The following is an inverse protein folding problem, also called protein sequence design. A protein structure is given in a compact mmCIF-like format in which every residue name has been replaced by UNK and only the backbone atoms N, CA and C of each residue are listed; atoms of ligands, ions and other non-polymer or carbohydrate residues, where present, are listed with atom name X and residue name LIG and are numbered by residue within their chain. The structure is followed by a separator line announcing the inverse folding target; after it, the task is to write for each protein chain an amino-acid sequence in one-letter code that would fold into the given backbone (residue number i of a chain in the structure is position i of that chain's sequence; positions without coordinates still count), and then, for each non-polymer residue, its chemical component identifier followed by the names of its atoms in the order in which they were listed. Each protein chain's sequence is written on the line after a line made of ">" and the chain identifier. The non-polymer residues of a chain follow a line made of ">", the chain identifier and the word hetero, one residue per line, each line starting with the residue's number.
data_IF_609560392442
#
_entry.id   IF_609560392442
#
_cell.length_a   1.000
_cell.length_b   1.000
_cell.length_c   1.000
_cell.angle_alpha   90.00
_cell.angle_beta   90.00
_cell.angle_gamma   90.00
#
_symmetry.space_group_name_H-M   'P 1'
#
loop_
_entity.id
_entity.type
_entity.pdbx_description
1 polymer ?
#
# COMPACT_ATOMS: atom_id res chain seq x y z
N UNK A 1 -11.59 -0.25 -8.41
CA UNK A 1 -10.74 0.73 -7.91
C UNK A 1 -11.36 2.27 -7.84
N UNK A 2 -11.89 2.71 -8.82
CA UNK A 2 -12.31 4.05 -8.74
C UNK A 2 -13.26 3.85 -7.00
N UNK A 3 -14.33 2.92 -6.51
CA UNK A 3 -15.22 3.26 -5.79
C UNK A 3 -14.33 3.43 -4.13
N UNK A 4 -13.23 3.02 -4.48
CA UNK A 4 -12.86 3.49 -2.98
C UNK A 4 -11.48 3.87 -2.96
N UNK A 5 -11.46 5.27 -2.63
CA UNK A 5 -9.95 5.52 -3.32
C UNK A 5 -9.11 5.48 -2.76
N UNK A 6 -8.16 4.71 -2.94
CA UNK A 6 -6.84 5.11 -2.06
C UNK A 6 -5.97 5.79 -0.83
N UNK A 7 -6.45 7.14 -1.59
CA UNK A 7 -6.16 8.13 -0.71
C UNK A 7 -6.44 8.20 0.50
N UNK A 8 -7.76 7.30 0.86
CA UNK A 8 -8.54 7.20 2.33
C UNK A 8 -7.74 6.12 3.17
N UNK A 9 -6.77 5.71 2.55
CA UNK A 9 -5.79 4.49 3.26
C UNK A 9 -4.56 4.63 3.71
N UNK A 10 -3.65 5.43 2.61
CA UNK A 10 -2.44 5.72 2.96
C UNK A 10 -2.11 6.69 3.88
N UNK A 11 -1.21 6.87 4.77
CA UNK A 11 -0.94 7.78 5.45
C UNK A 11 -0.32 9.03 4.92
N UNK A 12 0.05 10.50 5.27
CA UNK A 12 0.41 11.23 4.73
C UNK A 12 2.42 11.30 5.29
N UNK A 13 3.17 10.66 5.60
CA UNK A 13 4.27 10.39 5.72
C UNK A 13 4.14 8.35 5.37
N UNK A 14 5.15 8.55 4.19
CA UNK A 14 5.04 7.20 3.42
C UNK A 14 6.49 7.22 2.42
N UNK A 15 7.11 6.06 2.15
CA UNK A 15 8.31 5.90 1.15
C UNK A 15 8.21 5.27 -0.13
N UNK A 16 8.67 6.02 -1.21
CA UNK A 16 9.08 5.17 -2.58
C UNK A 16 9.62 4.41 -2.08
N UNK A 17 9.75 2.68 -2.96
CA UNK A 17 10.24 2.07 -2.33
C UNK A 17 11.31 1.76 -3.47
N UNK A 18 12.90 2.38 -3.36
CA UNK A 18 13.77 2.18 -4.55
C UNK A 18 14.00 0.71 -5.03
N UNK A 19 15.43 0.69 -5.70
CA UNK A 19 16.21 -0.70 -5.06
C UNK A 19 16.71 -1.22 -4.48
N UNK A 20 17.53 0.08 -4.26
CA UNK A 20 18.59 -0.02 -2.53
C UNK A 20 17.57 0.50 -1.41
N UNK A 21 16.86 1.22 -1.70
CA UNK A 21 16.44 2.28 -0.02
C UNK A 21 15.19 2.53 -0.15
N UNK A 22 14.37 3.02 0.77
CA UNK A 22 13.12 3.89 0.76
C UNK A 22 13.24 5.05 1.05
N UNK A 23 12.79 6.10 -0.25
CA UNK A 23 12.77 7.13 -0.27
C UNK A 23 11.57 8.06 0.50
N UNK A 24 11.97 8.70 1.30
CA UNK A 24 10.51 9.55 1.81
C UNK A 24 9.95 10.38 0.64
N UNK A 25 8.84 10.46 0.77
CA UNK A 25 7.85 11.40 -0.44
C UNK A 25 7.62 12.26 0.36
N UNK A 26 7.94 13.63 -0.07
CA UNK A 26 7.56 15.04 0.28
C UNK A 26 7.05 15.86 -0.46
N UNK A 27 5.64 16.33 -0.16
CA UNK A 27 5.07 17.02 -0.73
C UNK A 27 3.59 16.37 -1.13
N UNK A 28 2.65 17.12 -1.09
CA UNK A 28 0.81 16.56 -1.25
C UNK A 28 1.08 16.33 -2.84
N UNK A 29 1.47 16.86 -3.79
CA UNK A 29 1.85 16.20 -5.53
C UNK A 29 2.68 15.23 -5.22
N UNK A 30 3.45 15.25 -5.06
CA UNK A 30 3.92 13.89 -4.97
C UNK A 30 3.85 12.33 -4.49
N UNK A 31 2.77 12.86 -3.18
CA UNK A 31 2.28 11.99 -2.43
C UNK A 31 1.26 11.52 -3.28
N UNK A 32 0.58 12.17 -3.68
CA UNK A 32 -0.89 12.19 -4.94
C UNK A 32 -0.57 11.14 -5.91
N UNK A 33 0.64 11.48 -6.71
CA UNK A 33 0.82 11.12 -7.65
C UNK A 33 1.34 9.57 -7.26
N UNK A 34 2.44 9.15 -6.44
CA UNK A 34 2.50 7.70 -5.86
C UNK A 34 1.23 7.29 -5.32
N UNK A 35 0.47 7.67 -4.63
CA UNK A 35 -0.83 6.60 -4.32
C UNK A 35 -1.33 6.37 -4.96
N UNK A 36 -1.89 8.01 -6.42
CA UNK A 36 -2.46 6.88 -7.43
C UNK A 36 -1.98 6.08 -9.00
N UNK A 37 -0.35 6.09 -8.78
CA UNK A 37 0.02 5.64 -9.46
C UNK A 37 0.05 4.05 -9.16
N UNK A 38 0.54 2.57 -10.31
CA UNK A 38 0.44 1.56 -10.27
C UNK A 38 2.19 0.75 -9.41
N UNK A 39 2.10 1.50 -8.14
CA UNK A 39 3.53 1.22 -7.69
C UNK A 39 2.96 0.88 -6.05
N UNK A 40 4.00 0.03 -5.48
CA UNK A 40 3.58 0.07 -3.91
C UNK A 40 3.98 1.41 -3.21
N UNK A 41 3.20 1.45 -2.14
CA UNK A 41 3.79 2.93 -1.39
C UNK A 41 4.25 1.96 -0.13
N UNK A 42 5.47 2.11 0.50
CA UNK A 42 5.87 2.13 1.50
C UNK A 42 4.82 2.95 2.78
N UNK A 43 4.62 2.13 4.00
CA UNK A 43 3.83 3.34 4.93
C UNK A 43 4.85 2.87 5.98
N UNK A 44 5.48 1.56 6.64
CA UNK A 44 6.12 1.71 7.60
C UNK A 44 7.48 1.26 7.28
N UNK A 45 8.84 1.59 7.93
CA UNK A 45 9.92 1.11 7.89
C UNK A 45 10.17 0.30 9.27
N UNK A 46 11.18 -0.47 9.50
CA UNK A 46 11.95 -0.65 10.61
C UNK A 46 11.37 -1.31 12.04
N UNK A 47 9.30 -2.01 11.76
CA UNK A 47 8.83 -2.01 12.55
C UNK A 47 8.50 -0.82 13.46
N UNK A 48 8.85 0.48 12.68
CA UNK A 48 8.13 1.79 13.65
C UNK A 48 9.17 2.64 14.43
N UNK A 49 10.39 1.25 14.35
CA UNK A 49 11.55 1.63 15.25
C UNK A 49 12.12 3.12 14.47
N UNK A 50 12.61 3.72 15.00
CA UNK A 50 13.31 5.13 14.81
C UNK A 50 14.86 5.04 14.71
N UNK A 51 15.81 5.47 13.69
CA UNK A 51 17.42 4.90 13.33
C UNK A 51 17.69 3.42 12.78
N UNK A 52 16.31 2.83 12.00
CA UNK A 52 16.82 1.51 12.01
C UNK A 52 17.36 1.89 10.78
N UNK A 53 17.47 0.80 10.09
CA UNK A 53 18.10 0.38 8.58
C UNK A 53 17.75 0.70 7.22
N UNK A 54 16.00 1.94 7.55
CA UNK A 54 15.22 1.90 6.53
C UNK A 54 14.88 1.04 5.71
N UNK A 55 14.38 -0.60 6.10
CA UNK A 55 13.94 -1.78 5.76
C UNK A 55 11.79 -1.43 5.68
N UNK A 56 11.59 -1.72 4.88
CA UNK A 56 10.38 -1.83 4.16
C UNK A 56 9.31 -2.91 5.37
N UNK A 57 8.52 -2.41 6.09
CA UNK A 57 8.22 -3.70 6.55
C UNK A 57 6.71 -3.63 6.60
N UNK A 58 6.03 -2.51 5.83
CA UNK A 58 4.73 -2.41 5.94
C UNK A 58 4.77 -1.73 4.32
N UNK A 59 3.71 -2.09 3.30
CA UNK A 59 3.29 -1.03 2.31
C UNK A 59 2.00 -1.27 1.98
N UNK A 60 1.50 -0.66 1.67
CA UNK A 60 0.01 -0.44 0.59
C UNK A 60 0.33 -1.02 -0.84
N UNK A 61 0.06 -2.23 -1.14
CA UNK A 61 0.58 -3.01 -2.22
C UNK A 61 0.62 -2.47 -3.66
N UNK A 62 0.77 -2.59 -4.77
CA UNK A 62 0.94 -2.37 -6.13
C UNK A 62 -0.63 -2.65 -6.50
N UNK A 63 -1.51 -1.92 -7.08
CA UNK A 63 -2.62 -1.85 -7.21
C UNK A 63 -2.83 -2.87 -8.77
N UNK A 64 -1.46 -3.19 -9.29
CA UNK A 64 -2.26 -3.83 -10.52
C UNK A 64 -2.05 -5.61 -10.29
N UNK A 65 -0.92 -5.52 -8.77
CA UNK A 65 -0.81 -7.01 -8.61
C UNK A 65 -1.96 -7.27 -7.04
N UNK A 66 -2.51 -6.29 -6.69
CA UNK A 66 -3.77 -6.75 -5.83
C UNK A 66 -4.95 -7.28 -6.80
N UNK A 67 -5.15 -6.32 -8.03
CA UNK A 67 -5.98 -6.87 -8.72
C UNK A 67 -5.57 -8.30 -9.42
N UNK A 68 -4.80 -8.73 -9.94
CA UNK A 68 -4.42 -9.98 -10.39
C UNK A 68 -4.55 -11.10 -8.95
N UNK A 69 -4.27 -10.71 -7.78
CA UNK A 69 -4.63 -11.71 -6.49
C UNK A 69 -6.09 -11.82 -6.24
N UNK A 70 -6.81 -10.58 -6.47
CA UNK A 70 -8.40 -11.04 -6.32
C UNK A 70 -9.39 -11.69 -6.74
N UNK A 71 -8.23 -11.69 -8.75
CA UNK A 71 -8.70 -12.27 -9.70
C UNK A 71 -8.31 -13.50 -9.49
N UNK A 72 -7.64 -13.99 -9.00
CA UNK A 72 -7.01 -15.53 -9.30
C UNK A 72 -7.74 -15.74 -7.84
N UNK A 73 -8.55 -15.11 -6.66
CA UNK A 73 -9.24 -16.01 -6.02
C UNK A 73 -10.78 -15.86 -6.02
N UNK A 74 -11.10 -15.32 -7.24
CA UNK A 74 -12.23 -15.32 -7.98
C UNK A 74 -13.44 -15.13 -6.99
N UNK A 75 -13.04 -13.98 -5.95
CA UNK A 75 -14.49 -13.96 -5.44
C UNK A 75 -15.28 -13.41 -5.39
N UNK A 76 -16.43 -13.45 -5.24
CA UNK A 76 -17.88 -13.40 -5.02
C UNK A 76 -18.77 -13.04 -4.28
N UNK A 77 -20.12 -12.14 -4.49
CA UNK A 77 -20.83 -11.35 -3.51
C UNK A 77 -21.77 -12.73 -2.68
N UNK A 78 -21.54 -12.58 -1.17
CA UNK A 78 -21.79 -13.23 -0.40
C UNK A 78 -20.78 -13.93 0.21
N UNK A 79 -19.49 -14.26 -0.39
CA UNK A 79 -18.37 -14.88 0.33
C UNK A 79 -17.69 -14.62 1.18
N UNK A 80 -17.20 -15.38 2.19
CA UNK A 80 -15.84 -14.55 3.37
C UNK A 80 -14.98 -14.50 3.40
N UNK A 81 -13.78 -13.41 3.15
CA UNK A 81 -12.79 -13.75 3.03
C UNK A 81 -12.05 -13.35 4.15
N UNK A 82 -10.72 -13.87 4.28
CA UNK A 82 -9.94 -13.50 5.74
C UNK A 82 -8.66 -12.97 4.96
N UNK A 83 -8.43 -11.80 4.90
CA UNK A 83 -6.96 -11.47 4.27
C UNK A 83 -6.20 -11.17 5.67
N UNK A 84 -4.71 -12.16 5.80
CA UNK A 84 -3.93 -11.93 6.84
C UNK A 84 -3.02 -10.73 6.54
N UNK A 85 -2.32 -9.48 7.15
CA UNK A 85 -1.96 -8.70 7.03
C UNK A 85 -2.50 -7.62 6.66
N UNK A 86 -3.76 -6.88 7.53
CA UNK A 86 -4.47 -5.87 7.07
C UNK A 86 -3.44 -4.60 6.46
N UNK A 87 -2.53 -4.27 6.96
CA UNK A 87 -1.76 -3.29 6.54
C UNK A 87 -2.74 -1.63 6.82
N UNK A 88 -2.94 -1.09 5.83
CA UNK A 88 -3.91 0.01 5.66
C UNK A 88 -5.18 -0.31 5.73
N UNK A 89 -5.26 -1.59 5.65
CA UNK A 89 -7.05 -2.01 5.39
C UNK A 89 -7.31 -1.76 3.70
N UNK A 90 -6.46 -0.98 3.11
CA UNK A 90 -6.94 -0.99 1.42
C UNK A 90 -7.47 -2.11 0.79
N UNK A 91 -7.30 -3.22 0.64
CA UNK A 91 -7.21 -4.31 -0.03
C UNK A 91 -8.69 -5.22 0.91
N UNK A 92 -8.30 -4.79 1.92
CA UNK A 92 -9.79 -5.19 2.42
C UNK A 92 -10.71 -4.55 2.73
N UNK A 93 -10.96 -3.07 1.63
CA UNK A 93 -12.13 -2.35 1.50
C UNK A 93 -12.34 -2.69 0.23
N UNK A 94 -11.30 -3.70 -0.48
CA UNK A 94 -12.00 -3.39 -2.29
C UNK A 94 -13.36 -4.75 -2.53
#
# INVERSE_FOLDING_TARGET
>A
FEAVPRSRFVPAGVWRQLPDRCEPVVGTDAWLALVNSDEPVVTQLDDGASGGPGVATSSNSMPSMVARMLGLLEVEDGQRVLEIGTGTGYVSAL
#
